data_IF_246445817787
#
_entry.id   IF_246445817787
#
_cell.length_a   1.000
_cell.length_b   1.000
_cell.length_c   1.000
_cell.angle_alpha   90.00
_cell.angle_beta   90.00
_cell.angle_gamma   90.00
#
_symmetry.space_group_name_H-M   'P 1'
#
loop_
_entity.id
_entity.type
_entity.pdbx_description
1 polymer ?
#
# COMPACT_ATOMS: atom_id res chain seq x y z
N UNK A 1 -2.32 22.02 15.35
CA UNK A 1 -3.67 20.99 15.83
C UNK A 1 -2.81 19.95 15.63
N UNK A 2 -3.44 18.70 16.70
CA UNK A 2 -2.23 17.32 16.58
C UNK A 2 -4.05 16.77 15.57
N UNK A 3 -3.13 15.84 14.39
CA UNK A 3 -4.37 15.39 13.53
C UNK A 3 -5.14 14.29 14.33
N UNK A 4 -4.94 13.38 15.20
CA UNK A 4 -5.49 12.27 15.91
C UNK A 4 -5.26 12.62 17.46
N UNK A 5 -5.89 12.34 17.95
CA UNK A 5 -5.96 12.52 19.63
C UNK A 5 -5.73 11.09 20.40
N UNK A 6 -5.20 11.14 21.47
CA UNK A 6 -4.52 10.27 21.85
C UNK A 6 -5.46 8.98 22.19
N UNK A 7 -6.74 9.42 22.81
CA UNK A 7 -8.19 8.56 22.95
C UNK A 7 -8.33 7.71 21.53
N UNK A 8 -8.06 8.61 20.52
CA UNK A 8 -8.56 7.82 19.04
C UNK A 8 -7.42 6.85 18.86
N UNK A 9 -6.32 7.03 19.00
CA UNK A 9 -5.07 6.18 18.79
C UNK A 9 -5.70 4.84 19.68
N UNK A 10 -6.10 5.27 21.15
CA UNK A 10 -6.34 4.11 22.49
C UNK A 10 -7.23 3.13 21.39
N UNK A 11 -7.99 4.20 21.18
CA UNK A 11 -9.48 3.26 20.85
C UNK A 11 -9.34 2.70 19.01
N UNK A 12 -8.39 2.85 18.15
CA UNK A 12 -7.58 1.81 16.74
C UNK A 12 -7.22 1.00 17.58
N UNK A 13 -6.90 0.64 18.74
CA UNK A 13 -5.54 -0.16 19.62
C UNK A 13 -4.32 -0.26 18.69
N UNK A 14 -3.80 0.97 18.39
CA UNK A 14 -2.56 1.54 18.09
C UNK A 14 -1.51 1.11 19.19
N UNK A 15 -2.08 1.15 20.72
CA UNK A 15 -0.96 0.71 21.61
C UNK A 15 -0.49 -0.56 21.55
N UNK A 16 -0.99 -1.74 21.10
CA UNK A 16 -0.88 -2.75 21.03
C UNK A 16 0.30 -3.23 20.11
N UNK A 17 1.52 -3.79 21.05
CA UNK A 17 2.36 -4.29 20.22
C UNK A 17 2.31 -5.74 19.62
N UNK A 18 3.92 -6.23 19.79
CA UNK A 18 3.87 -7.38 19.92
C UNK A 18 4.29 -8.79 21.31
N UNK A 19 4.07 -9.81 20.74
CA UNK A 19 4.37 -10.57 22.14
C UNK A 19 5.92 -10.26 22.58
N UNK A 20 6.05 -9.81 23.90
CA UNK A 20 7.58 -9.61 24.89
C UNK A 20 8.24 -10.53 23.97
N UNK A 21 8.20 -11.68 23.81
CA UNK A 21 9.25 -12.93 23.38
C UNK A 21 9.53 -12.33 21.80
N UNK A 22 8.84 -11.75 20.90
CA UNK A 22 9.40 -11.04 19.93
C UNK A 22 10.08 -9.43 19.81
N UNK A 23 10.06 -9.46 20.89
CA UNK A 23 10.61 -7.83 20.28
C UNK A 23 11.58 -7.81 19.95
N UNK A 24 11.73 -6.50 20.00
CA UNK A 24 13.54 -6.29 18.95
C UNK A 24 13.93 -4.76 20.37
N UNK A 25 15.35 -5.18 20.88
CA UNK A 25 15.79 -4.64 22.03
C UNK A 25 16.02 -2.85 21.64
N UNK A 26 15.92 -2.63 19.93
CA UNK A 26 16.03 -1.42 19.29
C UNK A 26 14.50 -0.90 19.43
N UNK A 27 13.43 -1.19 19.73
CA UNK A 27 12.30 -0.53 19.98
C UNK A 27 11.77 -0.22 21.41
N UNK A 28 13.03 -0.36 22.82
CA UNK A 28 12.61 -0.07 24.01
C UNK A 28 11.87 1.38 24.47
N UNK A 29 12.76 2.13 23.88
CA UNK A 29 12.45 3.67 23.74
C UNK A 29 11.37 3.91 23.54
N UNK A 30 10.50 3.28 22.32
CA UNK A 30 9.06 3.34 22.09
C UNK A 30 8.10 2.58 22.86
N UNK A 31 8.15 1.87 23.55
CA UNK A 31 7.88 1.11 24.51
C UNK A 31 7.13 1.31 25.84
N UNK A 32 6.45 1.81 26.09
CA UNK A 32 5.77 2.07 27.41
C UNK A 32 5.89 0.83 28.54
N UNK A 33 4.91 -0.06 27.86
CA UNK A 33 5.18 -1.46 29.40
C UNK A 33 4.91 -2.61 28.79
N UNK A 34 4.91 -3.92 29.21
CA UNK A 34 4.94 -4.75 28.66
C UNK A 34 3.47 -5.48 29.85
N UNK A 35 2.02 -5.90 29.41
CA UNK A 35 1.15 -6.36 29.83
C UNK A 35 0.85 -7.34 29.30
N UNK A 36 0.18 -8.66 30.16
CA UNK A 36 0.22 -9.68 29.74
C UNK A 36 0.81 -10.60 28.51
N UNK A 37 2.11 -10.71 29.14
CA UNK A 37 2.94 -10.79 27.48
C UNK A 37 3.11 -10.11 26.34
N UNK A 38 2.22 -8.81 25.97
CA UNK A 38 2.13 -8.26 25.07
C UNK A 38 2.59 -7.08 25.28
N UNK A 39 3.94 -6.25 24.50
CA UNK A 39 4.06 -5.02 24.85
C UNK A 39 3.38 -3.56 24.73
N UNK A 40 3.07 -2.89 25.23
CA UNK A 40 2.32 -1.72 24.98
C UNK A 40 2.81 -0.74 24.74
N UNK A 41 2.81 0.35 23.36
CA UNK A 41 3.65 0.91 22.65
C UNK A 41 2.73 2.51 23.39
N UNK A 42 4.17 3.35 23.46
CA UNK A 42 3.72 4.55 23.98
C UNK A 42 3.03 5.65 22.81
N UNK A 43 1.86 5.90 23.36
CA UNK A 43 0.69 6.41 22.27
C UNK A 43 1.43 8.64 22.33
N UNK A 44 2.24 9.09 23.38
CA UNK A 44 2.34 10.09 23.20
C UNK A 44 3.66 9.95 22.28
N UNK A 45 4.66 9.57 21.94
CA UNK A 45 5.73 9.53 21.08
C UNK A 45 5.05 9.10 19.82
N UNK A 46 4.26 7.93 19.91
CA UNK A 46 3.31 7.67 18.12
C UNK A 46 2.84 9.11 17.86
N UNK A 47 2.23 9.97 18.71
CA UNK A 47 1.06 10.92 18.14
C UNK A 47 1.82 11.98 17.57
N UNK A 48 3.22 12.61 18.38
CA UNK A 48 4.29 13.28 17.93
C UNK A 48 5.01 12.86 16.56
N UNK A 49 5.11 11.90 16.69
CA UNK A 49 5.72 11.08 15.04
C UNK A 49 4.85 11.27 14.16
N UNK A 50 3.60 10.52 14.01
CA UNK A 50 2.26 11.11 13.26
C UNK A 50 2.29 12.65 13.01
N UNK A 51 1.83 13.48 13.83
CA UNK A 51 2.17 14.76 13.15
C UNK A 51 2.93 15.12 12.63
N UNK A 52 4.35 14.82 12.75
CA UNK A 52 5.77 14.91 12.02
C UNK A 52 5.67 14.47 10.40
N UNK A 53 5.49 13.15 10.55
CA UNK A 53 5.18 12.12 9.56
C UNK A 53 4.07 13.41 8.31
N UNK A 54 2.84 13.53 8.96
CA UNK A 54 1.44 14.29 8.16
C UNK A 54 2.34 15.51 7.46
N UNK A 55 2.88 15.75 8.34
CA UNK A 55 3.18 17.47 8.18
C UNK A 55 4.24 17.43 7.16
N UNK A 56 5.10 16.29 7.03
CA UNK A 56 6.03 15.78 5.59
C UNK A 56 5.25 15.29 4.81
N UNK A 57 3.96 14.67 4.39
CA UNK A 57 3.37 14.19 3.17
C UNK A 57 2.91 15.48 2.83
N UNK A 58 2.35 16.53 3.72
CA UNK A 58 1.48 17.23 3.00
C UNK A 58 2.42 18.15 2.32
N UNK A 59 3.81 18.59 2.95
CA UNK A 59 4.75 19.33 2.34
C UNK A 59 5.18 18.63 1.18
N UNK A 60 5.47 17.33 1.01
CA UNK A 60 5.45 16.47 0.01
C UNK A 60 4.21 16.51 -1.55
N UNK A 61 3.32 16.76 -0.97
CA UNK A 61 1.78 16.61 -2.13
C UNK A 61 1.60 17.92 -2.00
N UNK A 62 2.09 18.92 -1.57
CA UNK A 62 1.52 20.84 -2.17
C UNK A 62 2.93 20.84 -3.02
N UNK A 63 4.22 20.05 -3.21
CA UNK A 63 4.59 20.70 -3.99
C UNK A 63 4.23 19.72 -5.52
N UNK A 64 3.30 19.39 -5.50
CA UNK A 64 2.77 18.22 -6.59
C UNK A 64 3.23 17.07 -6.99
N UNK A 65 4.25 16.25 -5.93
CA UNK A 65 5.12 14.99 -6.04
C UNK A 65 3.99 14.46 -5.47
N UNK A 66 4.65 12.67 -6.43
CA UNK A 66 3.72 11.75 -6.67
C UNK A 66 4.14 11.05 -4.87
N UNK A 67 3.04 10.43 -4.68
CA UNK A 67 2.76 9.90 -3.40
C UNK A 67 2.17 8.28 -3.82
N UNK A 68 2.95 6.90 -3.68
CA UNK A 68 2.98 5.72 -4.06
C UNK A 68 1.89 5.38 -2.43
N UNK A 69 0.98 4.31 -2.04
CA UNK A 69 0.60 4.31 -0.92
C UNK A 69 1.06 2.63 -0.60
N UNK A 70 1.51 2.17 -0.22
CA UNK A 70 1.80 0.44 -0.17
C UNK A 70 1.22 -0.46 1.75
N UNK A 71 0.40 -1.25 1.12
CA UNK A 71 -0.42 -1.74 2.38
C UNK A 71 -0.30 -3.41 2.16
N UNK A 72 0.38 -3.76 2.48
CA UNK A 72 0.46 -4.97 1.65
C UNK A 72 -0.19 -6.49 2.68
N UNK A 73 0.05 -5.66 4.00
CA UNK A 73 -0.52 -6.20 5.59
C UNK A 73 -1.72 -6.25 4.98
N UNK A 74 -2.16 -8.07 5.20
CA UNK A 74 -4.15 -8.10 5.17
C UNK A 74 -5.01 -6.83 6.12
N UNK A 75 -4.49 -6.49 7.28
CA UNK A 75 -4.87 -5.40 8.16
C UNK A 75 -5.12 -4.20 7.43
N UNK A 76 -4.55 -3.95 6.68
CA UNK A 76 -3.75 -2.41 5.77
C UNK A 76 -4.55 -2.39 4.52
N UNK A 77 -4.37 -3.31 3.80
CA UNK A 77 -4.96 -3.48 2.27
C UNK A 77 -5.81 -2.82 1.91
N UNK A 78 -7.19 -2.87 2.47
CA UNK A 78 -8.65 -2.32 2.42
C UNK A 78 -8.83 -1.02 2.74
N UNK A 79 -7.43 -0.87 3.70
CA UNK A 79 -8.14 1.06 3.81
C UNK A 79 -7.13 1.65 2.73
N UNK A 80 -5.71 1.11 2.46
CA UNK A 80 -5.23 1.45 2.01
C UNK A 80 -5.34 1.59 -0.05
N UNK A 81 -6.56 0.40 -0.37
CA UNK A 81 -7.18 0.94 -1.48
C UNK A 81 -8.01 1.84 -1.75
N UNK A 82 -8.78 1.27 -0.34
CA UNK A 82 -9.86 2.44 -0.55
C UNK A 82 -9.54 4.07 -0.55
N UNK A 83 -8.50 4.44 0.16
CA UNK A 83 -8.60 5.94 0.37
C UNK A 83 -7.55 6.21 -0.78
N UNK A 84 -6.67 5.60 -1.38
CA UNK A 84 -5.97 5.91 -2.31
C UNK A 84 -6.61 5.92 -3.46
N UNK A 85 -7.63 4.89 -3.69
CA UNK A 85 -8.21 5.55 -4.57
C UNK A 85 -9.26 6.22 -4.87
N UNK A 86 -9.97 6.88 -3.67
CA UNK A 86 -10.84 7.83 -3.78
C UNK A 86 -10.34 8.85 -3.91
N UNK A 87 -8.46 9.26 -3.58
CA UNK A 87 -7.48 9.91 -4.27
C UNK A 87 -6.70 9.98 -5.33
N UNK A 88 -7.07 9.07 -5.92
CA UNK A 88 -6.72 8.93 -7.25
C UNK A 88 -4.75 8.80 -7.39
N UNK A 89 -4.77 8.31 -6.45
CA UNK A 89 -3.39 7.95 -5.66
C UNK A 89 -2.81 6.34 -5.92
N UNK A 90 -2.00 6.26 -7.11
CA UNK A 90 -1.42 4.82 -6.87
C UNK A 90 -1.19 4.17 -6.02
N UNK A 91 -1.45 3.11 -6.05
CA UNK A 91 -1.09 2.06 -4.69
C UNK A 91 -0.84 0.59 -4.88
N UNK A 92 -0.07 0.39 -3.80
CA UNK A 92 -0.28 -1.54 -3.41
C UNK A 92 -0.78 -2.34 -3.02
N UNK A 93 -1.60 -3.23 -3.03
CA UNK A 93 -2.53 -3.38 -1.91
C UNK A 93 -2.29 -4.99 -1.23
N UNK A 94 -1.67 -5.69 -2.88
CA UNK A 94 -1.74 -7.05 -2.50
C UNK A 94 -0.40 -7.29 -2.34
N UNK A 95 1.08 -7.44 -3.41
CA UNK A 95 1.94 -8.19 -2.87
C UNK A 95 3.09 -7.34 -3.46
N UNK A 96 4.15 -6.58 -2.93
CA UNK A 96 5.19 -5.87 -3.72
C UNK A 96 6.06 -7.06 -4.38
N UNK A 97 5.93 -6.63 -5.88
CA UNK A 97 7.35 -6.89 -6.58
C UNK A 97 8.42 -6.59 -6.65
N UNK A 98 9.17 -7.97 -6.51
CA UNK A 98 10.73 -7.65 -6.51
C UNK A 98 10.93 -6.78 -7.42
N UNK A 99 11.50 -5.60 -7.40
CA UNK A 99 12.22 -4.52 -8.08
C UNK A 99 10.86 -3.55 -9.44
N UNK A 100 10.10 -3.72 -7.97
CA UNK A 100 9.02 -2.68 -8.44
C UNK A 100 9.32 -1.21 -8.81
N UNK A 101 10.28 -0.66 -7.63
CA UNK A 101 10.88 0.78 -8.40
C UNK A 101 12.11 0.50 -8.87
N UNK A 102 13.53 -0.50 -8.58
CA UNK A 102 14.52 -0.71 -9.27
C UNK A 102 14.71 -1.14 -10.72
N UNK A 103 13.58 -2.22 -10.37
CA UNK A 103 13.65 -2.34 -12.42
C UNK A 103 12.02 -1.97 -13.19
N UNK A 104 11.81 -1.13 -12.84
CA UNK A 104 11.16 -0.12 -12.98
C UNK A 104 10.59 -0.35 -14.52
N UNK A 105 11.60 -0.49 -15.85
CA UNK A 105 11.54 -0.89 -17.01
C UNK A 105 10.25 -2.15 -17.42
N UNK A 106 10.80 -3.11 -16.21
CA UNK A 106 10.25 -4.33 -16.42
C UNK A 106 8.94 -4.35 -15.83
N UNK A 107 8.46 -3.58 -15.23
CA UNK A 107 7.36 -3.22 -14.10
C UNK A 107 6.59 -2.73 -15.59
N UNK A 108 6.95 -1.58 -16.17
CA UNK A 108 6.28 -1.15 -16.91
C UNK A 108 5.55 -1.27 -18.35
N UNK A 109 6.49 -2.44 -18.84
CA UNK A 109 6.26 -3.64 -19.80
C UNK A 109 5.27 -4.59 -19.32
N UNK A 110 5.42 -5.06 -18.16
CA UNK A 110 3.80 -5.58 -17.26
C UNK A 110 2.61 -5.08 -17.64
N UNK A 111 2.88 -3.42 -17.02
CA UNK A 111 1.56 -2.49 -16.93
C UNK A 111 0.87 -2.35 -18.37
N UNK A 112 1.99 -2.25 -19.15
CA UNK A 112 1.76 -2.41 -20.76
C UNK A 112 0.35 -3.64 -20.99
N UNK A 113 1.12 -4.75 -20.75
CA UNK A 113 0.45 -5.93 -20.82
C UNK A 113 -0.77 -5.78 -20.74
N UNK A 114 -1.17 -5.36 -19.14
CA UNK A 114 -2.08 -5.40 -18.28
C UNK A 114 -3.28 -4.32 -19.47
N UNK A 115 -2.86 -3.41 -19.96
CA UNK A 115 -3.40 -2.50 -20.83
C UNK A 115 -3.71 -3.63 -22.30
N UNK A 116 -3.25 -4.13 -22.67
CA UNK A 116 -3.23 -5.05 -23.53
C UNK A 116 -4.35 -5.88 -23.99
N UNK A 117 -4.20 -6.56 -23.08
CA UNK A 117 -5.37 -7.60 -22.17
C UNK A 117 -6.79 -6.53 -21.71
N UNK A 118 -6.51 -5.42 -21.45
CA UNK A 118 -8.31 -4.94 -21.22
C UNK A 118 -8.79 -4.45 -22.48
N UNK A 119 -7.55 -4.10 -22.94
CA UNK A 119 -8.18 -3.75 -24.67
C UNK A 119 -8.83 -5.06 -25.13
N UNK A 120 -7.88 -6.09 -25.00
CA UNK A 120 -8.25 -7.27 -25.83
C UNK A 120 -10.02 -7.73 -25.37
N UNK A 121 -9.91 -7.65 -24.28
CA UNK A 121 -11.32 -7.88 -23.30
C UNK A 121 -12.32 -7.07 -23.85
N UNK A 122 -12.26 -5.81 -24.19
CA UNK A 122 -13.22 -4.79 -24.16
C UNK A 122 -13.58 -4.65 -25.91
N UNK A 123 -12.84 -4.90 -26.80
CA UNK A 123 -12.91 -4.61 -28.08
C UNK A 123 -13.39 -6.01 -28.71
N UNK A 124 -13.99 -7.11 -27.81
CA UNK A 124 -14.67 -8.55 -28.03
C UNK A 124 -13.71 -9.30 -28.78
N UNK A 125 -12.63 -8.90 -28.80
CA UNK A 125 -11.38 -9.77 -29.48
C UNK A 125 -11.29 -11.32 -28.55
N UNK A 126 -11.56 -11.14 -27.13
CA UNK A 126 -11.32 -12.44 -26.44
C UNK A 126 -12.62 -13.61 -27.29
N UNK A 127 -13.70 -12.97 -27.65
CA UNK A 127 -14.78 -14.09 -27.71
C UNK A 127 -14.58 -14.86 -29.30
N UNK A 128 -13.17 -14.55 -30.06
CA UNK A 128 -12.40 -15.12 -31.35
C UNK A 128 -11.41 -15.98 -30.63
N UNK A 129 -11.64 -16.48 -29.63
CA UNK A 129 -10.44 -17.55 -28.69
C UNK A 129 -10.83 -18.68 -28.49
N UNK A 130 -10.34 -19.71 -28.65
CA UNK A 130 -11.13 -20.92 -27.96
C UNK A 130 -11.29 -20.90 -26.55
N UNK A 131 -11.88 -21.45 -26.21
CA UNK A 131 -12.63 -21.33 -24.47
C UNK A 131 -11.47 -21.80 -23.90
N UNK A 132 -10.63 -22.17 -24.23
CA UNK A 132 -9.22 -22.67 -23.12
C UNK A 132 -8.06 -21.08 -23.27
N UNK A 133 -7.76 -20.73 -24.54
CA UNK A 133 -7.48 -19.43 -24.70
C UNK A 133 -7.96 -18.10 -23.89
N UNK A 134 -8.99 -18.19 -24.15
CA UNK A 134 -9.99 -16.72 -23.11
C UNK A 134 -9.91 -17.34 -21.45
N UNK A 135 -9.74 -18.38 -21.15
CA UNK A 135 -9.80 -18.35 -19.96
C UNK A 135 -8.28 -18.31 -19.53
N UNK A 136 -6.92 -18.61 -20.17
CA UNK A 136 -5.27 -18.14 -19.76
C UNK A 136 -5.45 -16.34 -19.96
N UNK A 137 -6.68 -15.65 -20.94
CA UNK A 137 -6.27 -14.48 -21.06
C UNK A 137 -6.80 -13.95 -19.59
N UNK A 138 -8.15 -14.53 -19.12
CA UNK A 138 -8.66 -14.05 -18.08
C UNK A 138 -7.98 -13.84 -17.03
N UNK A 139 -7.39 -15.16 -16.37
CA UNK A 139 -6.38 -15.51 -15.52
C UNK A 139 -4.98 -14.51 -15.38
N UNK A 140 -4.74 -14.31 -16.51
CA UNK A 140 -3.74 -13.53 -16.54
C UNK A 140 -3.61 -11.89 -16.72
N UNK A 141 -4.86 -11.51 -17.24
CA UNK A 141 -5.49 -10.05 -16.64
C UNK A 141 -5.63 -9.98 -15.11
N UNK A 142 -6.50 -10.99 -14.28
CA UNK A 142 -6.69 -10.93 -13.43
C UNK A 142 -5.70 -11.20 -12.27
N UNK A 143 -4.10 -12.04 -12.65
CA UNK A 143 -3.10 -11.95 -11.94
C UNK A 143 -2.53 -10.72 -12.06
N UNK A 144 -2.31 -9.78 -12.91
CA UNK A 144 -1.82 -8.80 -13.54
C UNK A 144 -2.62 -7.51 -12.39
N UNK A 145 -3.75 -7.87 -12.75
CA UNK A 145 -4.53 -6.38 -11.97
C UNK A 145 -4.79 -6.83 -10.39
N UNK A 146 -4.10 -7.55 -9.95
CA UNK A 146 -4.42 -8.08 -8.58
C UNK A 146 -2.89 -7.35 -8.13
N UNK A 147 -1.56 -7.57 -8.95
CA UNK A 147 -0.42 -7.28 -8.30
C UNK A 147 -0.07 -5.66 -9.15
N UNK A 148 -0.45 -5.02 -9.73
CA UNK A 148 0.05 -4.11 -10.48
C UNK A 148 -1.17 -2.78 -10.55
N UNK A 149 -2.28 -3.29 -10.66
CA UNK A 149 -3.58 -3.11 -11.24
C UNK A 149 -3.37 -1.64 -10.50
N UNK A 150 -3.12 -1.18 -9.29
CA UNK A 150 -3.30 -0.15 -8.54
C UNK A 150 -1.56 1.07 -8.57
N UNK A 151 -1.06 0.84 -9.50
CA UNK A 151 0.25 1.33 -9.92
C UNK A 151 0.18 1.81 -11.57
N UNK A 152 -0.95 0.95 -12.33
CA UNK A 152 -1.13 1.29 -13.76
C UNK A 152 -0.84 2.78 -14.41
N UNK A 153 -1.59 3.47 -13.54
CA UNK A 153 -2.05 4.89 -14.02
C UNK A 153 -0.22 5.60 -13.76
N UNK A 154 0.56 5.21 -13.20
CA UNK A 154 1.84 5.43 -12.72
C UNK A 154 2.61 5.92 -14.05
N UNK A 155 2.89 7.30 -14.40
CA UNK A 155 4.05 7.65 -15.18
C UNK A 155 5.64 7.27 -15.52
N UNK A 156 5.82 7.37 -14.01
CA UNK A 156 7.13 7.38 -13.55
C UNK A 156 7.45 6.83 -12.14
N UNK A 157 8.33 6.93 -11.35
CA UNK A 157 8.83 6.36 -10.09
C UNK A 157 7.99 7.54 -8.95
N UNK A 158 7.51 7.18 -7.94
CA UNK A 158 6.95 7.74 -6.83
C UNK A 158 8.34 8.88 -6.32
N UNK A 159 7.78 10.13 -5.81
CA UNK A 159 8.77 10.57 -4.92
C UNK A 159 8.96 10.13 -3.40
N UNK A 160 7.71 10.06 -2.72
CA UNK A 160 7.50 9.15 -1.89
C UNK A 160 6.65 7.97 -1.86
N UNK A 161 6.75 6.81 -0.36
CA UNK A 161 6.33 5.92 -0.29
C UNK A 161 5.73 6.27 1.18
N UNK A 162 4.28 5.90 1.52
CA UNK A 162 3.15 5.69 2.55
C UNK A 162 3.15 4.12 2.71
#
# INVERSE_FOLDING_TARGET
MSIVSIKDLLQAGVHFGHQSRFWNPKMEEYIFDTRKKISIINLETTQSQLNAAASRVESICSRGNKLLFVGTKRSASKSIKEKASSLGLPYVDKRWLGGTLTNWKTIRSSIRRLSDLEEMMSSGRIEKLSKKEALEVSREHQKLMESIGGIKNMKGLPDALF
#
